data_IF_694742823463
#
_entry.id   IF_694742823463
#
_cell.length_a   1.000
_cell.length_b   1.000
_cell.length_c   1.000
_cell.angle_alpha   90.00
_cell.angle_beta   90.00
_cell.angle_gamma   90.00
#
_symmetry.space_group_name_H-M   'P 1'
#
loop_
_entity.id
_entity.type
_entity.pdbx_description
1 polymer ?
#
# COMPACT_ATOMS: atom_id res chain seq x y z
N UNK A 1 -8.69 47.36 57.26
CA UNK A 1 -7.60 46.37 56.39
C UNK A 1 -8.35 46.28 54.85
N UNK A 2 -8.13 46.87 54.20
CA UNK A 2 -8.76 47.14 52.67
C UNK A 2 -7.89 46.29 51.91
N UNK A 3 -7.86 45.55 51.25
CA UNK A 3 -7.21 44.86 50.65
C UNK A 3 -7.65 45.15 49.06
N UNK A 4 -7.16 45.43 48.09
CA UNK A 4 -6.68 45.80 47.09
C UNK A 4 -6.41 44.54 46.18
N UNK A 5 -7.43 43.97 45.24
CA UNK A 5 -7.54 42.69 44.56
C UNK A 5 -6.62 43.42 43.22
N UNK A 6 -6.00 43.38 43.02
CA UNK A 6 -5.38 43.88 41.72
C UNK A 6 -5.80 43.01 40.47
N UNK A 7 -7.07 43.18 39.44
CA UNK A 7 -7.42 42.12 38.20
C UNK A 7 -6.16 42.23 37.55
N UNK A 8 -5.49 40.95 37.23
CA UNK A 8 -4.53 40.99 35.70
C UNK A 8 -5.30 40.61 34.84
N UNK A 9 -5.64 41.61 34.30
CA UNK A 9 -6.20 41.60 32.79
C UNK A 9 -5.45 40.52 31.65
N UNK A 10 -5.66 38.87 31.94
CA UNK A 10 -4.97 38.79 30.34
C UNK A 10 -6.11 38.97 29.21
N UNK A 11 -5.25 39.44 28.11
CA UNK A 11 -5.68 39.53 26.64
C UNK A 11 -5.71 38.19 25.89
N UNK A 12 -7.32 38.22 26.36
CA UNK A 12 -7.75 36.64 25.33
C UNK A 12 -7.75 37.25 23.75
N UNK A 13 -6.66 37.03 23.47
CA UNK A 13 -6.57 36.91 21.60
C UNK A 13 -6.81 35.33 21.21
N UNK A 14 -7.71 35.76 20.88
CA UNK A 14 -8.40 34.54 20.12
C UNK A 14 -8.04 33.84 18.85
N UNK A 15 -6.86 33.26 18.95
CA UNK A 15 -5.81 31.90 18.37
C UNK A 15 -6.75 31.33 17.61
N UNK A 16 -6.94 31.14 16.51
CA UNK A 16 -7.68 30.20 15.62
C UNK A 16 -6.96 28.70 16.00
N UNK A 17 -8.11 27.67 16.96
CA UNK A 17 -7.36 26.45 17.05
C UNK A 17 -7.16 25.30 16.07
N UNK A 18 -5.66 25.50 15.74
CA UNK A 18 -4.50 24.66 15.02
C UNK A 18 -5.61 22.95 14.86
N UNK A 19 -5.69 22.39 14.37
CA UNK A 19 -6.53 21.67 14.23
C UNK A 19 -5.37 19.89 13.92
N UNK A 20 -3.76 20.11 14.42
CA UNK A 20 -3.21 19.37 13.70
C UNK A 20 -2.62 18.09 15.35
N UNK A 21 -3.14 18.61 16.19
CA UNK A 21 -2.93 17.55 17.60
C UNK A 21 -3.06 16.54 17.40
N UNK A 22 -3.00 15.23 17.99
CA UNK A 22 -3.45 14.18 18.34
C UNK A 22 -4.82 13.91 18.75
N UNK A 23 -5.62 12.88 18.69
CA UNK A 23 -7.14 12.90 19.32
C UNK A 23 -6.92 12.36 20.63
N UNK A 24 -6.30 11.81 21.49
CA UNK A 24 -6.42 12.00 22.83
C UNK A 24 -5.71 13.44 23.47
N UNK A 25 -4.50 14.14 22.53
CA UNK A 25 -4.46 15.88 22.91
C UNK A 25 -5.69 16.70 22.68
N UNK A 26 -6.65 16.45 21.79
CA UNK A 26 -7.62 17.28 21.37
C UNK A 26 -8.84 16.89 22.92
N UNK A 27 -9.09 15.48 22.90
CA UNK A 27 -10.20 15.27 23.79
C UNK A 27 -9.71 15.72 25.09
N UNK A 28 -8.74 16.18 25.62
CA UNK A 28 -8.47 16.48 27.21
C UNK A 28 -7.93 18.04 26.92
N UNK A 29 -8.44 18.44 25.95
CA UNK A 29 -8.18 20.15 25.57
C UNK A 29 -6.66 20.60 25.55
N UNK A 30 -5.67 19.86 25.35
CA UNK A 30 -3.98 20.32 25.66
C UNK A 30 -3.84 20.41 24.69
N UNK A 31 -2.49 21.38 25.04
CA UNK A 31 -1.84 21.32 23.50
C UNK A 31 -1.01 20.38 23.28
N UNK A 32 -1.41 20.15 22.20
CA UNK A 32 -0.22 18.65 21.81
C UNK A 32 1.08 19.18 20.68
N UNK A 33 2.27 18.41 21.40
CA UNK A 33 3.57 18.32 20.59
C UNK A 33 4.01 17.91 19.72
N UNK A 34 2.69 17.48 18.62
CA UNK A 34 2.70 16.68 17.34
C UNK A 34 3.94 15.92 16.83
N UNK A 35 4.72 14.92 18.10
CA UNK A 35 5.35 13.71 17.73
C UNK A 35 5.07 12.26 17.33
N UNK A 36 5.06 12.10 16.07
CA UNK A 36 4.90 10.76 15.78
C UNK A 36 5.92 9.71 16.19
N UNK A 37 5.09 8.60 16.49
CA UNK A 37 3.99 8.03 16.10
C UNK A 37 2.81 8.67 17.09
N UNK A 38 3.40 8.50 18.21
CA UNK A 38 2.83 9.03 19.30
C UNK A 38 3.35 10.28 20.25
N UNK A 39 2.29 11.26 20.67
CA UNK A 39 2.74 12.86 20.98
C UNK A 39 3.12 12.37 22.87
N UNK A 40 4.54 13.07 23.05
CA UNK A 40 4.90 12.91 24.74
C UNK A 40 3.89 13.12 25.95
N UNK A 41 3.13 14.37 25.56
CA UNK A 41 2.16 14.44 26.49
C UNK A 41 1.19 13.28 26.78
N UNK A 42 1.09 11.96 25.99
CA UNK A 42 0.75 11.32 26.01
C UNK A 42 1.21 10.09 26.91
N UNK A 43 2.45 9.55 26.36
CA UNK A 43 3.41 8.90 26.85
C UNK A 43 3.80 9.25 28.29
N UNK A 44 4.08 10.55 28.53
CA UNK A 44 4.59 10.91 29.80
C UNK A 44 3.31 10.87 30.99
N UNK A 45 1.96 10.60 30.63
CA UNK A 45 1.05 10.67 31.05
C UNK A 45 0.63 9.22 31.65
N UNK A 46 1.08 8.08 31.15
CA UNK A 46 0.78 6.96 31.06
C UNK A 46 -0.41 6.51 30.57
N UNK A 47 -0.53 7.56 29.28
CA UNK A 47 -1.65 7.07 28.47
C UNK A 47 -1.26 6.78 27.03
N UNK A 48 -2.12 5.65 26.50
CA UNK A 48 -2.42 5.46 24.93
C UNK A 48 -2.83 6.94 24.19
N UNK A 49 -1.84 7.04 23.23
CA UNK A 49 -1.68 7.99 22.19
C UNK A 49 -2.92 7.50 21.27
N UNK A 50 -4.16 7.84 20.59
CA UNK A 50 -4.73 7.56 19.86
C UNK A 50 -4.56 8.11 18.55
N UNK A 51 -2.99 8.16 18.40
CA UNK A 51 -2.36 8.79 17.24
C UNK A 51 -3.45 10.48 16.69
N UNK A 52 -2.47 10.83 15.19
CA UNK A 52 -3.57 12.22 14.72
C UNK A 52 -4.63 11.75 14.27
N UNK A 53 -5.64 12.40 13.72
CA UNK A 53 -6.66 12.25 12.81
C UNK A 53 -6.12 12.02 11.42
N UNK A 54 -6.49 11.13 11.12
CA UNK A 54 -6.65 10.44 9.67
C UNK A 54 -7.35 11.67 8.67
N UNK A 55 -6.28 11.88 7.73
CA UNK A 55 -7.00 12.64 6.92
C UNK A 55 -7.98 12.20 6.35
N UNK A 56 -8.43 10.91 5.84
CA UNK A 56 -9.66 10.24 5.65
C UNK A 56 -11.12 9.90 6.35
N UNK A 57 -11.40 10.87 6.89
CA UNK A 57 -12.47 10.99 7.08
C UNK A 57 -13.34 11.20 6.27
N UNK A 58 -14.16 10.68 5.51
CA UNK A 58 -15.46 11.36 4.14
C UNK A 58 -16.74 11.69 5.25
N UNK A 59 -16.98 12.95 5.54
CA UNK A 59 -18.30 13.75 6.06
C UNK A 59 -19.08 13.57 4.42
N UNK A 60 -19.83 12.63 4.47
CA UNK A 60 -21.40 12.80 3.49
C UNK A 60 -21.99 13.50 4.45
N UNK A 61 -21.93 14.51 4.34
CA UNK A 61 -23.77 15.62 4.84
C UNK A 61 -24.59 15.13 3.68
N UNK A 62 -25.28 14.40 3.49
CA UNK A 62 -26.74 14.34 2.74
C UNK A 62 -27.61 15.46 3.25
N UNK A 63 -28.49 16.15 2.52
CA UNK A 63 -29.24 16.97 2.34
C UNK A 63 -29.58 17.30 1.06
N UNK A 64 -30.22 17.75 0.62
CA UNK A 64 -31.04 17.46 -0.60
C UNK A 64 -31.62 18.52 -1.22
N UNK A 65 -31.25 18.76 -2.49
CA UNK A 65 -31.51 19.85 -3.57
C UNK A 65 -32.71 20.32 -3.29
N UNK A 66 -32.72 22.11 -3.25
CA UNK A 66 -34.28 22.44 -3.53
C UNK A 66 -33.70 23.26 -4.55
N UNK A 67 -33.86 23.51 -6.00
CA UNK A 67 -33.95 24.29 -6.86
C UNK A 67 -34.91 25.69 -6.69
N UNK A 68 -33.84 26.66 -7.07
CA UNK A 68 -34.19 27.75 -7.67
C UNK A 68 -33.80 28.64 -8.35
N UNK A 69 -34.84 29.66 -9.14
CA UNK A 69 -34.21 29.87 -10.40
C UNK A 69 -33.77 31.30 -10.83
N UNK A 70 -32.92 31.52 -11.37
CA UNK A 70 -32.61 33.01 -12.22
C UNK A 70 -31.47 33.49 -12.21
N UNK A 71 -30.80 34.39 -12.99
CA UNK A 71 -30.35 35.57 -13.01
C UNK A 71 -29.37 35.71 -13.65
N UNK A 72 -29.53 36.04 -14.98
CA UNK A 72 -28.42 36.47 -16.16
C UNK A 72 -28.06 37.97 -16.73
N UNK A 73 -26.66 37.97 -16.88
CA UNK A 73 -26.63 39.42 -16.83
C UNK A 73 -25.43 39.05 -17.76
N UNK A 74 -25.47 39.81 -19.63
CA UNK A 74 -24.01 40.31 -20.08
C UNK A 74 -23.23 40.92 -20.17
N UNK A 75 -22.36 40.74 -20.95
CA UNK A 75 -21.56 41.70 -21.89
C UNK A 75 -20.11 41.74 -21.23
N UNK A 76 -19.16 42.25 -22.06
CA UNK A 76 -17.83 42.03 -22.05
C UNK A 76 -16.70 41.42 -23.22
N UNK A 77 -16.77 41.61 -24.11
CA UNK A 77 -15.58 41.57 -25.01
C UNK A 77 -14.58 42.05 -25.00
N UNK A 78 -13.01 42.00 -24.06
CA UNK A 78 -12.14 42.59 -24.38
C UNK A 78 -11.36 41.28 -25.09
N UNK A 79 -10.88 41.51 -26.14
CA UNK A 79 -9.27 40.34 -26.97
C UNK A 79 -8.13 40.42 -26.28
N UNK A 80 -8.41 38.70 -25.91
CA UNK A 80 -6.64 38.79 -25.54
C UNK A 80 -6.48 37.46 -26.45
N UNK A 81 -5.11 37.71 -27.52
CA UNK A 81 -5.11 36.92 -28.50
C UNK A 81 -4.99 35.13 -28.07
N UNK A 82 -5.56 34.03 -28.80
CA UNK A 82 -5.46 32.79 -28.86
C UNK A 82 -4.53 32.65 -29.26
N UNK A 83 -3.07 32.26 -28.08
CA UNK A 83 -1.61 31.66 -27.99
C UNK A 83 -2.49 30.47 -28.13
N UNK A 84 -2.89 29.50 -29.32
CA UNK A 84 -3.12 28.26 -29.29
C UNK A 84 -1.63 27.60 -28.81
N UNK A 85 -1.51 26.83 -27.68
CA UNK A 85 -1.26 26.07 -27.54
C UNK A 85 -0.94 24.93 -27.91
N UNK A 86 0.03 24.50 -28.83
CA UNK A 86 0.52 23.10 -29.86
C UNK A 86 0.55 22.65 -28.50
N UNK A 87 -0.20 21.58 -28.63
CA UNK A 87 0.60 20.13 -28.10
C UNK A 87 1.13 19.33 -28.25
N UNK A 88 2.10 19.83 -27.71
CA UNK A 88 3.52 19.08 -27.58
C UNK A 88 2.93 18.07 -27.15
N UNK A 89 2.70 16.79 -27.66
CA UNK A 89 2.13 15.54 -26.96
C UNK A 89 3.89 15.28 -26.21
N UNK A 90 3.58 15.24 -25.20
CA UNK A 90 4.82 15.04 -24.35
C UNK A 90 4.97 13.56 -24.17
N UNK A 91 5.97 12.97 -25.10
CA UNK A 91 6.05 11.40 -25.06
C UNK A 91 6.70 11.23 -23.84
N UNK A 92 6.41 10.37 -23.18
CA UNK A 92 7.02 9.59 -21.80
C UNK A 92 7.91 8.19 -22.88
N UNK A 93 9.14 8.72 -22.22
CA UNK A 93 10.05 8.20 -22.64
C UNK A 93 9.80 6.43 -21.82
N UNK A 94 10.44 5.44 -22.81
CA UNK A 94 9.80 4.40 -22.51
C UNK A 94 11.23 3.82 -21.32
N UNK A 95 12.09 4.77 -21.27
CA UNK A 95 13.28 4.43 -19.95
C UNK A 95 12.49 4.87 -18.76
N UNK A 96 11.40 5.83 -18.38
CA UNK A 96 11.13 6.62 -17.37
C UNK A 96 9.52 5.16 -16.88
N UNK A 97 9.11 4.80 -17.37
CA UNK A 97 8.48 3.27 -17.53
C UNK A 97 9.10 2.30 -16.82
N UNK A 98 9.80 2.04 -17.36
CA UNK A 98 11.10 0.98 -16.65
C UNK A 98 10.71 1.52 -15.43
N UNK A 99 11.84 2.69 -15.03
CA UNK A 99 11.94 3.29 -14.41
C UNK A 99 10.90 3.24 -13.01
N UNK A 100 9.78 3.51 -13.41
CA UNK A 100 8.90 3.87 -12.07
C UNK A 100 8.26 2.27 -12.29
N UNK A 101 8.08 1.64 -13.33
CA UNK A 101 8.24 0.41 -12.98
C UNK A 101 8.91 -0.79 -11.84
N UNK A 102 10.29 -0.29 -12.23
CA UNK A 102 11.13 -0.85 -11.09
C UNK A 102 10.27 -0.43 -9.25
N UNK A 103 10.61 0.78 -9.32
CA UNK A 103 10.44 1.50 -7.88
C UNK A 103 9.13 1.32 -7.28
N UNK A 104 8.14 0.46 -7.96
CA UNK A 104 6.92 0.08 -7.53
C UNK A 104 7.65 -0.41 -6.42
N UNK A 105 8.48 -1.73 -6.36
CA UNK A 105 8.86 -2.87 -5.46
C UNK A 105 10.43 -2.86 -4.70
N UNK A 106 10.49 -3.26 -3.97
CA UNK A 106 11.78 -3.16 -3.13
C UNK A 106 12.78 -4.39 -3.72
N UNK A 107 11.52 -5.71 -4.00
CA UNK A 107 12.08 -7.12 -4.94
C UNK A 107 13.09 -6.57 -6.02
N UNK A 108 12.85 -5.26 -6.88
CA UNK A 108 13.54 -5.30 -8.09
C UNK A 108 14.95 -4.87 -7.88
N UNK A 109 15.22 -4.31 -7.02
CA UNK A 109 16.73 -3.72 -6.30
C UNK A 109 17.91 -5.23 -6.88
N UNK A 110 17.25 -6.24 -7.80
CA UNK A 110 17.82 -7.41 -8.05
C UNK A 110 17.40 -7.75 -9.74
N UNK A 111 17.51 -6.51 -10.42
CA UNK A 111 16.60 -6.76 -11.98
C UNK A 111 15.47 -8.19 -12.25
N UNK A 112 14.74 -8.02 -11.31
CA UNK A 112 13.20 -8.40 -11.40
C UNK A 112 12.27 -7.88 -12.58
N UNK A 113 11.62 -7.69 -13.61
CA UNK A 113 10.97 -7.32 -14.25
C UNK A 113 9.17 -7.43 -13.31
N UNK A 114 8.18 -6.78 -12.83
CA UNK A 114 7.23 -7.18 -12.70
C UNK A 114 5.97 -6.95 -12.97
N UNK A 115 6.04 -6.66 -14.67
CA UNK A 115 5.48 -6.42 -15.54
C UNK A 115 4.00 -5.55 -15.32
N UNK A 116 4.35 -4.40 -14.71
CA UNK A 116 3.83 -2.77 -14.38
C UNK A 116 4.07 -1.61 -14.90
N UNK A 117 4.47 -1.79 -16.22
CA UNK A 117 5.04 -1.02 -17.15
C UNK A 117 3.56 -0.37 -17.80
N UNK A 118 2.68 -0.81 -17.89
CA UNK A 118 1.67 -0.23 -18.20
C UNK A 118 0.98 0.31 -16.82
N UNK A 119 0.73 0.09 -15.90
CA UNK A 119 0.43 0.73 -14.82
C UNK A 119 1.38 2.04 -14.40
N UNK A 120 2.49 1.68 -14.52
CA UNK A 120 4.09 2.87 -14.72
C UNK A 120 3.40 4.04 -15.86
N UNK A 121 3.27 3.34 -17.02
CA UNK A 121 2.48 4.08 -17.96
C UNK A 121 1.64 5.18 -17.75
N UNK A 122 0.58 4.66 -17.59
CA UNK A 122 -0.83 5.04 -16.88
C UNK A 122 -0.52 6.82 -16.05
N UNK A 123 0.24 6.06 -13.99
CA UNK A 123 0.76 6.92 -13.34
C UNK A 123 1.78 8.02 -14.21
N UNK A 124 2.53 8.12 -15.09
CA UNK A 124 3.43 8.81 -15.85
C UNK A 124 2.37 10.20 -16.72
N UNK A 125 1.78 9.30 -17.37
CA UNK A 125 0.51 10.23 -18.35
C UNK A 125 -0.05 10.99 -17.14
N UNK A 126 -0.77 10.49 -16.04
CA UNK A 126 -1.46 11.42 -15.48
C UNK A 126 -1.03 12.32 -14.67
N UNK A 127 0.70 12.04 -13.99
CA UNK A 127 1.49 13.34 -13.28
C UNK A 127 1.60 14.32 -14.00
N UNK A 128 1.46 14.27 -15.68
CA UNK A 128 1.56 15.37 -16.34
C UNK A 128 0.62 16.24 -16.05
N UNK A 129 -0.69 15.97 -15.98
CA UNK A 129 -1.75 17.32 -15.52
C UNK A 129 -1.92 16.82 -13.80
N UNK A 130 -2.11 15.80 -13.21
CA UNK A 130 -1.80 15.88 -11.85
C UNK A 130 -1.36 15.88 -11.02
N UNK A 131 -0.39 17.43 -10.28
CA UNK A 131 -0.15 17.74 -9.10
C UNK A 131 0.35 16.95 -8.05
N UNK A 132 -1.08 15.91 -7.86
CA UNK A 132 -0.94 15.15 -6.56
C UNK A 132 -0.19 13.65 -6.88
N UNK A 133 -0.70 13.61 -8.06
CA UNK A 133 0.42 11.92 -8.51
C UNK A 133 1.81 12.49 -8.92
N UNK A 134 2.05 13.75 -9.35
CA UNK A 134 3.34 14.20 -9.59
C UNK A 134 4.35 14.07 -8.35
N UNK A 135 3.39 15.03 -7.66
CA UNK A 135 4.37 14.79 -5.84
C UNK A 135 4.44 13.33 -5.86
N UNK A 136 3.66 11.85 -5.80
CA UNK A 136 3.77 10.86 -5.22
C UNK A 136 4.95 10.31 -5.80
N UNK A 137 4.96 10.08 -7.57
CA UNK A 137 5.72 10.02 -8.54
C UNK A 137 7.74 10.39 -7.75
N UNK A 138 7.52 11.45 -7.67
CA UNK A 138 8.67 12.40 -6.65
C UNK A 138 8.94 11.80 -5.99
N UNK A 139 8.04 11.25 -4.73
CA UNK A 139 8.65 10.46 -3.41
C UNK A 139 8.70 9.56 -3.58
N UNK A 140 8.10 8.66 -4.62
CA UNK A 140 8.44 7.22 -4.71
C UNK A 140 9.92 7.06 -4.95
N UNK A 141 10.35 7.83 -6.25
CA UNK A 141 11.94 7.78 -6.85
C UNK A 141 12.72 8.67 -5.76
N UNK A 142 12.75 9.53 -4.95
CA UNK A 142 13.40 9.86 -3.72
C UNK A 142 13.91 9.13 -3.05
N UNK A 143 12.61 8.35 -2.18
CA UNK A 143 12.60 7.66 -1.40
C UNK A 143 13.15 5.80 -1.53
N UNK A 144 13.01 6.08 -3.36
CA UNK A 144 13.49 4.42 -3.64
C UNK A 144 15.31 4.43 -3.71
N UNK A 145 15.48 5.89 -4.21
CA UNK A 145 17.08 6.11 -4.75
C UNK A 145 17.71 6.11 -3.30
N UNK A 146 17.11 7.17 -2.09
CA UNK A 146 17.89 6.54 -0.78
C UNK A 146 17.56 5.34 -0.28
N UNK A 147 16.68 4.75 -0.57
CA UNK A 147 16.98 3.26 -0.15
C UNK A 147 18.06 2.72 -1.06
N UNK A 148 18.04 2.70 -2.09
CA UNK A 148 19.33 1.60 -3.05
C UNK A 148 21.06 2.26 -2.63
N UNK A 149 20.80 4.31 -2.55
CA UNK A 149 22.18 4.04 -1.92
C UNK A 149 22.55 3.82 -0.59
N UNK A 150 21.26 3.16 0.36
CA UNK A 150 21.64 2.72 2.12
C UNK A 150 22.09 1.56 1.77
N UNK A 151 22.01 0.84 0.86
CA UNK A 151 21.95 -1.26 0.26
C UNK A 151 23.62 -0.82 0.42
N UNK A 152 24.34 -0.09 -0.42
CA UNK A 152 25.62 -0.14 -1.19
C UNK A 152 27.00 0.86 -0.63
N UNK A 153 26.65 -0.05 0.83
CA UNK A 153 27.94 0.16 1.86
C UNK A 153 29.46 -0.17 1.28
N UNK A 154 29.76 -0.64 0.20
CA UNK A 154 30.87 -0.43 -0.38
C UNK A 154 31.53 0.44 -1.00
N UNK A 155 30.81 1.81 -1.62
CA UNK A 155 31.06 2.87 -2.20
C UNK A 155 30.85 3.97 -1.46
N UNK A 156 30.89 4.13 -0.19
CA UNK A 156 30.64 5.25 0.92
C UNK A 156 31.73 6.10 1.39
N UNK A 157 32.92 5.83 0.51
CA UNK A 157 34.51 6.65 1.28
C UNK A 157 34.62 7.90 0.13
N UNK A 158 33.64 7.96 -0.72
CA UNK A 158 33.74 9.62 -1.53
C UNK A 158 32.55 10.56 -1.94
N UNK A 159 30.97 9.92 -1.19
CA UNK A 159 30.07 10.61 -1.44
C UNK A 159 30.14 11.88 -0.11
N UNK A 160 30.29 12.95 -0.57
CA UNK A 160 29.92 14.14 0.53
C UNK A 160 28.69 14.36 0.60
N UNK A 161 28.26 14.55 1.76
CA UNK A 161 26.93 15.00 2.03
C UNK A 161 25.15 15.08 1.56
N UNK A 162 25.02 14.14 0.82
CA UNK A 162 23.44 14.35 0.11
C UNK A 162 22.54 13.20 0.25
N UNK A 163 22.70 11.81 1.15
CA UNK A 163 21.59 11.17 1.72
C UNK A 163 20.65 11.80 2.27
N UNK A 164 20.55 12.51 3.12
CA UNK A 164 19.81 12.77 4.28
C UNK A 164 18.66 13.94 3.55
N UNK A 165 18.84 14.52 2.56
CA UNK A 165 18.03 15.60 1.73
C UNK A 165 17.17 14.79 0.56
N UNK A 166 17.77 13.75 -0.19
CA UNK A 166 16.55 13.10 -1.12
C UNK A 166 15.46 12.52 0.35
N UNK A 167 15.90 11.77 1.37
CA UNK A 167 14.81 11.18 1.89
C UNK A 167 13.72 12.67 2.69
N UNK A 168 14.08 13.26 2.71
CA UNK A 168 13.24 14.74 3.97
C UNK A 168 12.63 15.40 2.35
N UNK A 169 12.82 15.39 1.64
CA UNK A 169 12.67 15.53 0.46
C UNK A 169 11.70 14.37 -0.23
N UNK A 170 11.69 13.16 -0.08
CA UNK A 170 10.67 12.39 -0.08
C UNK A 170 9.80 12.36 0.34
N UNK A 171 9.45 12.47 2.08
CA UNK A 171 8.66 12.98 2.76
C UNK A 171 7.50 13.70 2.43
N UNK A 172 8.19 14.94 2.13
CA UNK A 172 7.55 16.32 1.95
C UNK A 172 6.88 16.06 0.92
N UNK A 173 7.70 15.04 -0.19
CA UNK A 173 6.99 15.28 -1.69
C UNK A 173 5.59 14.21 -1.21
N UNK A 174 5.81 13.31 -0.53
CA UNK A 174 4.70 12.57 0.12
C UNK A 174 2.79 12.73 0.91
N UNK A 175 3.91 14.09 1.54
CA UNK A 175 2.94 14.41 2.59
C UNK A 175 1.85 15.75 1.38
N UNK A 176 2.63 16.15 0.41
CA UNK A 176 2.08 17.48 -0.51
C UNK A 176 0.66 16.31 -1.16
N UNK A 177 1.10 15.02 -1.38
CA UNK A 177 0.55 14.16 -2.01
C UNK A 177 -0.53 14.22 -1.69
N UNK A 178 -0.44 13.18 -0.24
CA UNK A 178 -1.89 13.02 0.45
C UNK A 178 -2.89 14.37 0.78
N UNK A 179 -1.90 15.29 1.02
CA UNK A 179 -2.58 16.60 1.70
C UNK A 179 -3.17 16.90 0.79
N UNK A 180 -2.88 16.71 -0.67
CA UNK A 180 -3.33 17.36 -2.08
C UNK A 180 -4.65 16.53 -2.47
N UNK A 181 -4.34 15.28 -1.98
CA UNK A 181 -5.71 13.88 -3.00
C UNK A 181 -6.66 14.52 -1.87
N UNK A 182 -6.21 14.28 -0.52
CA UNK A 182 -7.62 14.54 0.91
C UNK A 182 -8.33 16.27 -0.42
N UNK A 183 -7.97 17.00 -0.10
CA UNK A 183 -8.21 18.03 -0.48
C UNK A 183 -9.51 18.24 -1.75
N UNK A 184 -8.67 17.39 -2.91
CA UNK A 184 -9.31 17.30 -4.17
C UNK A 184 -10.55 16.19 -4.05
N UNK A 185 -10.49 14.86 -3.23
CA UNK A 185 -11.50 13.99 -2.41
C UNK A 185 -12.87 14.69 -2.05
N UNK A 186 -12.16 15.90 -1.36
CA UNK A 186 -13.40 16.75 -0.28
C UNK A 186 -14.04 17.79 -1.56
N UNK A 187 -13.67 17.78 -2.85
CA UNK A 187 -14.71 18.93 -4.01
C UNK A 187 -14.68 17.72 -5.02
N UNK A 188 -15.96 18.12 -5.83
CA UNK A 188 -16.50 17.54 -6.89
C UNK A 188 -15.81 18.02 -8.17
N UNK A 189 -15.17 16.38 -8.36
CA UNK A 189 -13.76 16.69 -9.48
C UNK A 189 -13.81 15.45 -10.05
N UNK A 190 -14.02 15.00 -11.66
CA UNK A 190 -14.53 14.13 -11.82
C UNK A 190 -13.25 13.03 -11.95
N UNK A 191 -12.35 13.76 -12.10
CA UNK A 191 -11.13 13.18 -11.94
C UNK A 191 -10.40 12.61 -10.87
N UNK A 192 -11.43 12.44 -9.32
CA UNK A 192 -10.61 12.81 -7.91
C UNK A 192 -10.23 11.33 -7.52
N UNK A 193 -11.52 10.19 -8.59
CA UNK A 193 -11.84 9.08 -7.97
C UNK A 193 -10.18 8.41 -9.10
N UNK A 194 -10.32 8.55 -9.99
CA UNK A 194 -8.70 8.03 -10.89
C UNK A 194 -8.03 8.35 -10.39
N UNK A 195 -7.38 9.65 -9.44
CA UNK A 195 -6.40 10.24 -8.98
C UNK A 195 -6.05 9.43 -7.75
N UNK A 196 -7.09 9.17 -6.88
CA UNK A 196 -7.07 8.55 -5.58
C UNK A 196 -6.34 6.94 -6.32
N UNK A 197 -6.65 6.00 -7.06
CA UNK A 197 -6.87 5.16 -7.42
C UNK A 197 -5.02 4.95 -8.05
N UNK A 198 -4.95 5.75 -8.54
CA UNK A 198 -3.50 5.74 -9.43
C UNK A 198 -2.57 6.39 -7.84
N UNK A 199 -3.29 7.44 -7.18
CA UNK A 199 -1.89 7.49 -5.76
C UNK A 199 -2.42 6.36 -4.96
N UNK A 200 -3.45 5.44 -4.76
CA UNK A 200 -3.07 4.59 -3.92
C UNK A 200 -2.10 3.34 -4.16
N UNK A 201 -1.50 3.19 -5.83
CA UNK A 201 -0.67 2.09 -6.39
C UNK A 201 0.60 2.91 -5.88
N UNK A 202 1.41 4.11 -6.18
CA UNK A 202 2.26 4.73 -5.74
C UNK A 202 2.33 4.85 -3.83
N UNK A 203 1.27 5.11 -3.22
CA UNK A 203 1.60 4.88 -2.04
C UNK A 203 1.99 3.40 -0.54
N UNK A 204 0.79 2.72 -2.00
CA UNK A 204 1.69 1.40 -1.77
C UNK A 204 3.02 1.06 -1.78
N UNK A 205 3.41 1.49 -2.60
CA UNK A 205 4.99 1.14 -3.02
C UNK A 205 5.64 1.78 -2.45
N UNK A 206 5.49 3.13 -1.80
CA UNK A 206 5.86 4.53 -0.56
C UNK A 206 5.87 3.68 0.88
N UNK A 207 4.90 3.00 1.08
CA UNK A 207 4.52 2.48 2.52
C UNK A 207 5.36 1.17 2.60
N UNK A 208 5.70 0.13 1.33
CA UNK A 208 6.65 -0.40 1.64
C UNK A 208 7.89 -0.22 1.35
N UNK A 209 8.30 0.93 1.13
CA UNK A 209 9.67 1.60 1.25
C UNK A 209 10.18 2.02 2.47
N UNK A 210 9.21 2.45 3.79
CA UNK A 210 9.56 3.03 4.34
C UNK A 210 9.06 1.66 5.42
N UNK A 211 8.30 0.65 4.80
CA UNK A 211 8.44 -0.52 6.03
C UNK A 211 7.35 -0.64 6.85
N UNK A 212 6.35 0.29 6.48
CA UNK A 212 4.40 1.12 7.33
C UNK A 212 3.53 -0.35 6.56
N UNK A 213 3.71 -1.39 6.95
CA UNK A 213 2.49 -2.05 6.76
C UNK A 213 0.99 -2.33 6.54
N UNK A 214 0.84 -1.68 7.69
CA UNK A 214 -0.17 -0.88 8.23
C UNK A 214 -1.01 -0.39 7.41
N UNK A 215 0.04 0.75 7.20
CA UNK A 215 -0.69 2.14 6.25
C UNK A 215 -0.96 1.22 4.53
N UNK A 216 0.13 0.58 4.20
CA UNK A 216 0.04 -0.31 2.76
C UNK A 216 -1.04 -0.90 2.43
N UNK A 217 -1.38 -1.40 3.55
CA UNK A 217 -2.71 -2.44 3.57
C UNK A 217 -3.86 -1.44 4.07
N UNK A 218 -3.88 -0.16 4.62
CA UNK A 218 -4.59 0.67 4.42
C UNK A 218 -4.90 1.17 3.32
N UNK A 219 -4.21 1.22 2.38
CA UNK A 219 -4.18 2.09 0.64
C UNK A 219 -4.70 1.13 -0.07
N UNK A 220 -4.50 -0.21 0.36
CA UNK A 220 -5.47 -1.51 -0.56
C UNK A 220 -6.70 -1.66 -0.42
N UNK A 221 -7.12 -1.76 1.31
CA UNK A 221 -8.35 -1.73 1.31
C UNK A 221 -9.09 -0.39 0.66
N UNK A 222 -9.01 0.90 1.48
CA UNK A 222 -9.85 1.92 0.60
C UNK A 222 -9.35 1.49 -0.94
N UNK A 223 -8.59 1.77 -1.79
CA UNK A 223 -9.09 2.03 -3.13
C UNK A 223 -9.35 0.58 -3.77
N UNK A 224 -9.36 -0.78 -2.40
CA UNK A 224 -10.41 -1.67 -3.34
C UNK A 224 -11.83 -1.21 -3.03
N UNK A 225 -12.00 -0.64 -1.84
CA UNK A 225 -13.44 0.38 -1.92
C UNK A 225 -14.00 0.94 -2.35
N UNK A 226 -13.16 2.20 -2.82
CA UNK A 226 -13.41 2.92 -4.23
C UNK A 226 -13.54 2.36 -5.27
N UNK A 227 -12.98 0.98 -5.84
CA UNK A 227 -13.50 0.33 -6.78
C UNK A 227 -14.52 -0.12 -7.00
N UNK A 228 -14.95 -0.77 -5.56
CA UNK A 228 -16.05 -1.30 -5.61
C UNK A 228 -17.63 -0.27 -5.67
N UNK A 229 -17.20 0.62 -4.49
CA UNK A 229 -18.86 1.78 -4.51
C UNK A 229 -18.77 2.46 -6.03
N UNK A 230 -17.96 2.57 -6.72
CA UNK A 230 -17.87 3.06 -7.93
C UNK A 230 -17.63 2.08 -9.35
N UNK A 231 -18.11 1.03 -8.94
CA UNK A 231 -18.49 0.01 -10.28
C UNK A 231 -17.67 -0.06 -11.22
N UNK A 232 -16.18 -0.26 -10.74
CA UNK A 232 -15.17 -0.15 -11.48
C UNK A 232 -15.31 -1.67 -12.72
N UNK A 233 -15.79 -2.74 -12.30
CA UNK A 233 -16.12 -3.75 -12.67
C UNK A 233 -17.36 -4.10 -12.61
N UNK A 234 -18.04 -4.86 -13.63
CA UNK A 234 -19.21 -5.55 -13.89
C UNK A 234 -19.45 -6.17 -12.80
N UNK A 235 -20.86 -6.20 -11.65
CA UNK A 235 -21.20 -6.92 -10.96
C UNK A 235 -22.51 -7.61 -10.88
N UNK A 236 -22.56 -9.14 -10.64
CA UNK A 236 -24.05 -9.95 -11.13
C UNK A 236 -25.35 -9.85 -10.07
N UNK A 237 -26.27 -9.51 -10.25
CA UNK A 237 -27.61 -9.79 -9.14
C UNK A 237 -27.95 -11.22 -9.56
N UNK A 238 -27.53 -11.69 -8.77
CA UNK A 238 -28.08 -13.76 -8.69
C UNK A 238 -29.60 -13.48 -8.27
N UNK A 239 -30.46 -12.43 -7.23
CA UNK A 239 -31.92 -12.43 -7.34
C UNK A 239 -32.49 -12.53 -8.37
N UNK A 240 -31.97 -10.96 -9.55
CA UNK A 240 -32.59 -10.57 -10.66
C UNK A 240 -31.70 -11.24 -11.70
N UNK A 241 -31.28 -12.42 -11.41
CA UNK A 241 -30.47 -12.58 -12.69
C UNK A 241 -29.88 -11.86 -13.70
N UNK A 242 -29.02 -10.48 -13.13
CA UNK A 242 -28.94 -9.76 -14.03
C UNK A 242 -27.24 -9.41 -13.77
N UNK A 243 -26.99 -8.72 -15.10
CA UNK A 243 -25.75 -8.39 -15.06
C UNK A 243 -25.52 -6.58 -14.88
N UNK A 244 -25.12 -5.83 -13.74
CA UNK A 244 -25.02 -4.63 -13.91
C UNK A 244 -23.71 -4.56 -14.59
N UNK A 245 -23.37 -3.26 -15.46
CA UNK A 245 -22.29 -3.15 -16.01
C UNK A 245 -21.57 -2.23 -15.01
N UNK A 246 -20.36 -2.22 -15.72
CA UNK A 246 -19.19 -0.78 -14.55
C UNK A 246 -19.92 0.32 -15.19
N UNK A 247 -19.10 1.52 -14.68
CA UNK A 247 -19.67 2.87 -14.49
C UNK A 247 -19.12 3.08 -15.46
N UNK A 248 -17.55 3.01 -15.55
CA UNK A 248 -16.31 3.75 -16.32
C UNK A 248 -15.07 3.00 -16.57
N UNK A 249 -15.30 2.84 -18.00
CA UNK A 249 -13.68 2.26 -18.70
C UNK A 249 -12.64 2.79 -18.36
N UNK A 250 -12.29 3.93 -17.46
CA UNK A 250 -11.62 4.96 -17.52
C UNK A 250 -10.97 4.63 -16.09
N UNK A 251 -11.40 4.05 -14.95
CA UNK A 251 -10.86 3.99 -13.79
C UNK A 251 -9.86 2.31 -13.61
N UNK A 252 -8.77 3.49 -12.86
CA UNK A 252 -7.44 2.48 -12.99
C UNK A 252 -7.73 1.14 -11.78
N UNK A 253 -7.39 0.11 -12.65
CA UNK A 253 -8.04 -1.79 -11.92
C UNK A 253 -6.78 -1.37 -10.63
N UNK A 254 -7.26 -1.13 -9.63
CA UNK A 254 -6.02 -1.58 -8.68
C UNK A 254 -5.66 -2.88 -8.11
N UNK A 255 -6.93 -3.41 -7.77
CA UNK A 255 -6.77 -5.07 -7.96
C UNK A 255 -5.69 -5.33 -8.82
N UNK A 256 -5.55 -5.35 -10.20
CA UNK A 256 -4.54 -5.69 -11.10
C UNK A 256 -3.25 -5.47 -10.76
N UNK A 257 -3.07 -4.40 -10.30
CA UNK A 257 -1.89 -3.78 -9.53
C UNK A 257 -1.45 -4.57 -8.51
N UNK A 258 -2.11 -4.80 -7.38
CA UNK A 258 -2.29 -5.67 -6.01
C UNK A 258 -1.45 -6.83 -6.36
N UNK A 259 -2.09 -7.37 -7.30
CA UNK A 259 -1.68 -8.45 -7.20
C UNK A 259 -0.28 -8.96 -7.85
N UNK A 260 -0.26 -8.39 -9.18
CA UNK A 260 0.77 -8.28 -9.94
C UNK A 260 2.07 -8.21 -8.56
N UNK A 261 2.26 -6.63 -7.89
CA UNK A 261 2.86 -6.54 -7.24
C UNK A 261 3.47 -7.88 -5.92
N UNK A 262 2.36 -8.50 -5.69
CA UNK A 262 2.93 -9.16 -4.75
C UNK A 262 2.72 -10.81 -5.55
N UNK A 263 2.46 -11.08 -6.60
CA UNK A 263 2.80 -12.56 -7.12
C UNK A 263 4.34 -12.04 -7.35
N UNK A 264 4.96 -11.18 -7.35
CA UNK A 264 6.46 -11.13 -7.85
C UNK A 264 7.33 -11.58 -6.31
N UNK A 265 8.34 -12.23 -7.22
CA UNK A 265 9.21 -12.95 -5.87
C UNK A 265 10.01 -12.30 -5.00
N UNK A 266 9.53 -12.37 -3.45
CA UNK A 266 10.48 -11.99 -2.39
C UNK A 266 11.54 -12.49 -2.06
N UNK A 267 12.51 -11.23 -1.77
CA UNK A 267 14.14 -11.99 -1.04
C UNK A 267 13.78 -12.45 0.49
N UNK A 268 12.62 -12.60 1.42
CA UNK A 268 13.02 -13.23 2.50
C UNK A 268 13.36 -14.52 2.20
N UNK A 269 14.44 -14.91 1.43
CA UNK A 269 14.91 -15.81 2.13
C UNK A 269 15.60 -15.39 3.35
N UNK A 270 15.58 -16.56 4.18
CA UNK A 270 16.21 -16.13 5.56
C UNK A 270 17.53 -16.70 5.60
N UNK A 271 18.58 -15.99 5.88
CA UNK A 271 20.17 -16.64 5.77
C UNK A 271 20.27 -17.88 6.63
N UNK A 272 21.12 -18.64 5.97
CA UNK A 272 21.29 -19.78 6.45
C UNK A 272 22.04 -19.71 7.99
N UNK A 273 21.37 -19.96 9.17
CA UNK A 273 22.25 -19.89 10.76
C UNK A 273 22.22 -22.01 10.72
N UNK A 274 22.93 -22.72 10.46
CA UNK A 274 23.28 -23.85 10.89
C UNK A 274 24.53 -23.37 12.03
N UNK A 275 24.04 -24.28 13.05
CA UNK A 275 24.63 -24.46 14.63
C UNK A 275 25.30 -25.78 14.28
N UNK A 276 26.58 -26.02 14.33
CA UNK A 276 27.24 -27.49 14.17
C UNK A 276 27.08 -28.04 16.01
N UNK A 277 27.25 -28.98 15.95
CA UNK A 277 27.38 -29.52 17.68
C UNK A 277 28.28 -28.83 18.82
N UNK A 278 29.04 -27.71 18.04
CA UNK A 278 29.99 -27.05 19.01
C UNK A 278 29.66 -25.87 19.23
N UNK A 279 28.32 -25.27 18.90
CA UNK A 279 27.61 -23.87 18.89
C UNK A 279 28.81 -22.79 18.18
N UNK A 280 29.35 -22.96 17.19
CA UNK A 280 29.86 -21.81 15.95
C UNK A 280 29.42 -21.71 15.01
N UNK A 281 29.23 -20.31 14.82
CA UNK A 281 28.55 -20.20 13.24
C UNK A 281 29.08 -19.54 12.13
N UNK A 282 28.99 -20.24 11.12
CA UNK A 282 29.54 -20.13 9.77
C UNK A 282 28.57 -19.80 8.93
N UNK A 283 28.78 -18.81 7.80
CA UNK A 283 27.84 -18.45 7.11
C UNK A 283 28.48 -19.21 5.32
N UNK A 284 27.26 -19.83 4.67
CA UNK A 284 28.10 -20.49 3.37
C UNK A 284 27.10 -19.68 1.92
N UNK A 285 28.20 -19.18 1.23
CA UNK A 285 27.33 -19.16 0.25
C UNK A 285 27.02 -20.29 -0.78
N UNK A 286 25.80 -20.19 -1.32
CA UNK A 286 25.22 -21.19 -2.45
C UNK A 286 26.16 -22.07 -3.52
N UNK A 287 25.88 -23.52 -3.27
CA UNK A 287 26.22 -23.90 -4.62
C UNK A 287 25.16 -25.04 -4.92
N UNK A 288 24.61 -25.49 -6.01
CA UNK A 288 24.39 -27.04 -6.40
C UNK A 288 23.17 -27.46 -5.27
N UNK A 289 22.03 -27.47 -6.18
CA UNK A 289 21.15 -28.81 -5.38
C UNK A 289 21.68 -30.42 -6.09
N UNK A 290 21.86 -31.48 -5.56
CA UNK A 290 21.98 -32.92 -5.62
C UNK A 290 21.94 -33.69 -4.16
N UNK A 291 20.67 -34.31 -4.29
CA UNK A 291 20.32 -35.49 -3.32
C UNK A 291 20.61 -35.15 -2.04
N UNK A 292 19.79 -35.23 -1.04
CA UNK A 292 19.31 -35.14 0.22
C UNK A 292 17.81 -36.15 0.59
N UNK A 293 18.37 -37.52 1.85
CA UNK A 293 17.22 -38.51 1.78
C UNK A 293 15.37 -37.47 2.23
N UNK A 294 14.53 -38.51 2.29
CA UNK A 294 13.14 -37.98 2.63
C UNK A 294 12.76 -38.06 4.29
N UNK A 295 13.45 -37.88 5.00
CA UNK A 295 13.91 -37.04 6.22
C UNK A 295 14.13 -35.59 6.70
N UNK A 296 12.93 -34.76 6.83
CA UNK A 296 13.46 -33.23 7.55
C UNK A 296 13.75 -32.31 6.11
N UNK A 297 12.45 -31.86 5.21
CA UNK A 297 11.97 -30.92 4.73
C UNK A 297 13.12 -29.99 5.55
N UNK A 298 13.54 -28.83 5.80
CA UNK A 298 13.98 -27.66 5.87
C UNK A 298 12.54 -26.60 5.45
N UNK A 299 12.29 -25.31 6.25
CA UNK A 299 11.10 -24.53 5.96
C UNK A 299 12.09 -23.63 4.20
N UNK A 300 12.77 -23.68 4.48
CA UNK A 300 13.89 -23.41 2.86
C UNK A 300 13.42 -24.15 1.49
N UNK A 301 12.89 -25.62 1.30
CA UNK A 301 12.05 -25.89 0.46
C UNK A 301 10.83 -25.89 0.41
N UNK A 302 10.32 -25.66 1.48
CA UNK A 302 8.40 -25.38 1.33
C UNK A 302 8.14 -24.05 1.00
N UNK A 303 8.72 -22.66 1.19
CA UNK A 303 8.20 -21.68 1.14
C UNK A 303 8.32 -21.67 -0.69
N UNK A 304 9.08 -21.69 -0.98
CA UNK A 304 8.80 -21.73 -2.83
C UNK A 304 8.08 -22.51 -3.28
N UNK A 305 7.63 -23.81 -2.81
CA UNK A 305 6.45 -24.56 -3.49
C UNK A 305 5.23 -23.70 -3.35
N UNK A 306 5.20 -23.37 -1.97
CA UNK A 306 3.82 -22.62 -1.71
C UNK A 306 3.74 -21.42 -2.16
N UNK A 307 4.75 -20.59 -2.66
CA UNK A 307 5.05 -19.47 -3.49
C UNK A 307 4.44 -19.29 -4.63
N UNK A 308 5.06 -20.85 -5.52
CA UNK A 308 4.96 -20.57 -7.17
C UNK A 308 3.46 -21.69 -6.97
N UNK A 309 2.73 -22.13 -6.03
CA UNK A 309 1.29 -22.33 -6.45
C UNK A 309 0.42 -21.30 -6.44
N UNK A 310 0.77 -20.25 -4.82
CA UNK A 310 -0.04 -18.96 -4.75
C UNK A 310 0.30 -18.26 -6.01
N UNK A 311 1.06 -18.40 -6.67
CA UNK A 311 1.72 -17.23 -7.68
C UNK A 311 0.78 -17.70 -9.13
N UNK A 312 0.15 -19.23 -9.01
CA UNK A 312 -0.42 -19.87 -10.11
C UNK A 312 -2.06 -19.30 -9.62
N UNK A 313 -2.12 -19.41 -9.05
CA UNK A 313 -3.51 -19.14 -8.55
C UNK A 313 -4.01 -17.34 -8.63
N UNK A 314 -2.52 -16.48 -8.30
CA UNK A 314 -2.60 -15.28 -8.62
C UNK A 314 -2.91 -14.95 -10.35
N UNK A 315 -1.90 -15.40 -11.02
CA UNK A 315 -2.03 -15.49 -12.59
C UNK A 315 -3.50 -16.13 -13.09
N UNK A 316 -4.19 -16.83 -12.40
CA UNK A 316 -5.55 -17.30 -12.99
C UNK A 316 -6.42 -16.59 -12.51
N UNK A 317 -6.30 -16.05 -11.45
CA UNK A 317 -7.53 -14.84 -10.54
C UNK A 317 -7.23 -13.81 -11.69
N UNK A 318 -6.14 -12.92 -12.04
CA UNK A 318 -5.61 -11.87 -13.41
C UNK A 318 -6.80 -12.66 -14.80
N UNK A 319 -6.41 -13.51 -14.83
CA UNK A 319 -7.16 -14.24 -16.01
C UNK A 319 -8.73 -13.69 -15.95
N UNK A 320 -9.35 -14.20 -14.85
CA UNK A 320 -10.70 -14.13 -14.33
C UNK A 320 -11.02 -12.81 -14.49
N UNK A 321 -10.37 -11.78 -13.77
CA UNK A 321 -10.70 -10.45 -13.53
C UNK A 321 -11.34 -9.95 -15.16
N UNK A 322 -9.68 -10.15 -16.12
CA UNK A 322 -10.12 -10.20 -17.50
C UNK A 322 -11.09 -10.34 -17.88
N UNK A 323 -11.55 -11.82 -17.73
CA UNK A 323 -12.70 -11.87 -17.78
C UNK A 323 -14.17 -11.14 -17.67
N UNK A 324 -13.96 -10.96 -16.04
CA UNK A 324 -14.93 -10.02 -15.78
C UNK A 324 -15.03 -8.67 -16.27
N UNK A 325 -14.29 -8.04 -16.50
CA UNK A 325 -14.11 -6.86 -17.53
C UNK A 325 -14.68 -6.99 -18.60
N UNK A 326 -15.05 -7.87 -19.51
CA UNK A 326 -15.41 -8.02 -20.46
C UNK A 326 -16.71 -8.98 -20.24
N UNK A 327 -17.14 -9.15 -19.43
CA UNK A 327 -18.32 -9.95 -19.96
C UNK A 327 -19.81 -8.94 -19.99
N UNK A 328 -20.78 -9.06 -20.89
CA UNK A 328 -21.98 -8.53 -21.69
C UNK A 328 -23.18 -9.27 -21.08
N UNK A 329 -23.42 -10.38 -20.92
CA UNK A 329 -24.54 -11.15 -20.69
C UNK A 329 -24.55 -12.00 -19.47
N UNK A 330 -25.10 -12.10 -19.15
CA UNK A 330 -26.07 -12.60 -17.62
C UNK A 330 -25.36 -14.39 -17.53
N UNK A 331 -25.72 -14.91 -18.98
CA UNK A 331 -25.32 -16.42 -19.10
C UNK A 331 -23.72 -16.37 -19.09
N UNK A 332 -22.80 -15.78 -19.60
CA UNK A 332 -21.82 -15.34 -19.29
C UNK A 332 -21.57 -15.28 -17.49
N UNK A 333 -21.78 -13.74 -16.98
CA UNK A 333 -21.45 -13.87 -15.15
C UNK A 333 -21.54 -15.21 -14.99
N UNK A 334 -22.67 -15.89 -14.90
CA UNK A 334 -22.96 -17.24 -14.69
C UNK A 334 -21.88 -18.45 -14.45
N UNK A 335 -21.14 -18.12 -15.65
CA UNK A 335 -19.96 -19.08 -15.88
C UNK A 335 -19.09 -18.80 -14.95
N UNK A 336 -18.59 -17.57 -15.25
CA UNK A 336 -17.68 -16.81 -14.27
C UNK A 336 -18.10 -17.14 -12.69
N UNK A 337 -19.40 -16.85 -12.70
CA UNK A 337 -19.08 -17.48 -10.69
C UNK A 337 -18.52 -18.96 -10.78
N UNK A 338 -19.22 -19.97 -11.58
CA UNK A 338 -17.89 -20.59 -11.00
C UNK A 338 -16.90 -21.55 -11.29
N UNK A 339 -16.00 -20.45 -12.06
CA UNK A 339 -14.14 -20.24 -12.20
C UNK A 339 -14.08 -19.40 -11.06
N UNK A 340 -14.64 -18.21 -10.21
CA UNK A 340 -14.90 -17.82 -9.16
C UNK A 340 -14.53 -18.36 -7.91
N UNK A 341 -15.31 -19.65 -7.86
CA UNK A 341 -15.81 -20.55 -6.79
C UNK A 341 -14.61 -21.73 -7.01
N UNK A 342 -14.07 -22.52 -8.23
CA UNK A 342 -13.09 -23.11 -7.99
C UNK A 342 -11.86 -22.07 -7.69
N UNK A 343 -11.26 -20.81 -8.28
CA UNK A 343 -10.30 -19.70 -7.69
C UNK A 343 -10.26 -19.82 -5.88
N UNK A 344 -11.57 -19.50 -5.79
CA UNK A 344 -11.94 -19.56 -4.01
C UNK A 344 -11.76 -20.90 -2.83
N UNK A 345 -11.77 -22.03 -3.45
CA UNK A 345 -11.76 -23.23 -3.41
C UNK A 345 -10.40 -23.74 -3.47
N UNK A 346 -9.72 -23.38 -4.65
CA UNK A 346 -8.10 -23.27 -4.78
C UNK A 346 -7.04 -22.48 -3.52
N UNK A 347 -7.90 -21.36 -3.26
CA UNK A 347 -6.76 -20.76 -2.32
C UNK A 347 -7.36 -21.34 -1.04
N UNK A 348 -8.53 -21.76 -1.10
CA UNK A 348 -8.82 -22.61 0.58
C UNK A 348 -8.08 -24.09 0.53
N UNK A 349 -7.65 -24.56 -0.52
CA UNK A 349 -6.64 -25.96 -0.73
C UNK A 349 -5.46 -25.12 -0.20
N UNK A 350 -4.78 -24.76 -0.53
CA UNK A 350 -3.63 -24.00 -0.68
C UNK A 350 -3.06 -23.52 0.51
N UNK A 351 -4.53 -22.71 1.64
CA UNK A 351 -4.20 -22.47 2.42
C UNK A 351 -3.87 -23.52 3.70
N UNK A 352 -5.01 -24.78 3.54
CA UNK A 352 -4.65 -25.94 4.59
C UNK A 352 -3.53 -26.63 3.94
N UNK A 353 -3.05 -26.21 2.70
CA UNK A 353 -1.59 -27.45 2.60
C UNK A 353 -0.32 -26.25 3.83
N UNK A 354 -0.85 -24.84 3.33
CA UNK A 354 0.40 -24.35 4.21
C UNK A 354 0.01 -24.56 5.81
N UNK A 355 -0.66 -24.77 6.56
CA UNK A 355 -1.45 -24.73 7.69
C UNK A 355 -0.56 -26.70 8.07
N UNK A 356 -0.72 -27.38 7.14
CA UNK A 356 -0.18 -28.67 7.26
C UNK A 356 1.16 -28.93 7.29
N UNK A 357 1.88 -27.91 6.58
CA UNK A 357 3.45 -27.82 6.59
C UNK A 357 3.57 -27.13 7.62
N UNK A 358 2.74 -25.89 8.42
CA UNK A 358 3.47 -25.33 9.41
C UNK A 358 3.34 -26.23 10.94
N UNK A 359 2.46 -26.70 10.77
CA UNK A 359 1.82 -28.06 12.17
C UNK A 359 3.13 -29.16 12.00
N UNK A 360 3.65 -29.32 10.51
CA UNK A 360 5.00 -30.31 11.03
C UNK A 360 6.03 -29.73 11.84
N UNK A 361 6.36 -28.10 11.55
CA UNK A 361 7.78 -28.13 12.48
C UNK A 361 7.19 -26.73 13.48
N UNK A 362 7.89 -27.93 14.31
CA UNK A 362 8.01 -27.23 15.90
C UNK A 362 8.85 -25.95 15.45
N UNK A 363 7.62 -24.86 15.86
CA UNK A 363 8.22 -23.78 15.60
C UNK A 363 9.46 -23.03 16.62
N UNK A 364 10.18 -22.67 15.92
CA UNK A 364 10.73 -21.26 16.44
C UNK A 364 9.95 -20.76 17.16
N UNK A 365 9.95 -19.20 18.26
CA UNK A 365 9.14 -18.75 18.76
C UNK A 365 8.26 -17.42 18.41
N UNK A 366 8.42 -17.79 16.68
CA UNK A 366 8.04 -16.68 15.66
C UNK A 366 7.91 -16.77 14.18
N UNK A 367 6.90 -16.89 13.58
CA UNK A 367 6.32 -16.81 12.32
C UNK A 367 7.22 -16.30 11.35
N UNK A 368 7.75 -16.67 10.40
CA UNK A 368 9.16 -15.99 9.38
C UNK A 368 7.95 -14.88 8.61
N UNK A 369 8.95 -14.26 8.52
CA UNK A 369 8.31 -12.93 7.62
C UNK A 369 7.66 -13.10 6.22
N UNK A 370 8.64 -13.87 5.59
CA UNK A 370 8.21 -14.10 3.78
C UNK A 370 6.70 -15.43 4.16
N UNK A 371 6.37 -15.71 5.08
CA UNK A 371 4.92 -16.94 5.60
C UNK A 371 3.90 -15.95 5.85
N UNK A 372 4.28 -14.45 6.40
CA UNK A 372 3.12 -13.90 6.70
C UNK A 372 2.80 -13.27 5.68
N UNK A 373 3.62 -12.55 4.59
CA UNK A 373 3.52 -12.38 3.34
C UNK A 373 2.93 -12.83 2.37
N UNK A 374 3.13 -14.29 2.00
CA UNK A 374 2.58 -15.26 1.71
C UNK A 374 1.29 -15.41 2.28
N UNK A 375 0.97 -14.98 3.67
CA UNK A 375 -1.01 -15.42 4.26
C UNK A 375 -1.24 -13.81 3.49
N UNK A 376 -0.45 -12.68 3.87
CA UNK A 376 -1.34 -11.60 3.46
C UNK A 376 -1.56 -11.45 1.98
N UNK A 377 -0.79 -12.24 0.76
CA UNK A 377 -1.26 -12.04 -0.40
C UNK A 377 -2.81 -13.17 -0.85
N UNK A 378 -2.16 -14.23 -0.24
CA UNK A 378 -3.68 -15.23 -0.10
C UNK A 378 -4.75 -14.29 0.00
N UNK A 379 -4.48 -13.54 1.39
CA UNK A 379 -5.99 -12.75 2.31
C UNK A 379 -6.05 -12.03 0.93
N UNK A 380 -5.46 -10.93 0.60
CA UNK A 380 -5.39 -10.35 -0.54
C UNK A 380 -6.72 -10.85 -2.16
N UNK A 381 -5.89 -12.00 -2.25
CA UNK A 381 -6.59 -12.59 -3.35
C UNK A 381 -7.93 -13.18 -3.06
N UNK A 382 -8.27 -13.51 -1.77
CA UNK A 382 -9.26 -14.27 -1.35
C UNK A 382 -10.74 -12.86 -1.07
N UNK A 383 -9.94 -11.76 -1.08
CA UNK A 383 -10.74 -10.02 -0.61
C UNK A 383 -10.70 -9.43 -1.97
N UNK A 384 -10.26 -9.75 -3.23
CA UNK A 384 -10.27 -9.39 -4.12
C UNK A 384 -11.86 -10.11 -5.19
N UNK A 385 -10.80 -11.11 -5.15
CA UNK A 385 -11.91 -12.40 -5.51
C UNK A 385 -13.65 -12.50 -5.28
N UNK A 386 -13.91 -12.81 -3.71
CA UNK A 386 -14.99 -12.58 -3.24
C UNK A 386 -15.57 -11.25 -3.34
N UNK A 387 -14.65 -10.45 -3.92
CA UNK A 387 -15.27 -8.65 -4.32
C UNK A 387 -15.81 -8.95 -5.60
N UNK A 388 -15.43 -10.08 -6.74
CA UNK A 388 -15.89 -9.73 -7.98
C UNK A 388 -17.11 -10.46 -8.62
N UNK A 389 -17.78 -10.05 -9.39
CA UNK A 389 -18.73 -10.16 -9.74
C UNK A 389 -19.91 -10.28 -8.57
N UNK A 390 -20.30 -9.96 -7.43
CA UNK A 390 -21.02 -9.90 -6.51
C UNK A 390 -21.93 -8.87 -6.19
N UNK A 391 -23.01 -9.06 -6.06
CA UNK A 391 -23.68 -7.58 -5.36
C UNK A 391 -24.42 -8.19 -4.30
N UNK A 392 -24.17 -9.42 -3.69
CA UNK A 392 -24.70 -10.02 -2.13
C UNK A 392 -24.66 -9.12 -1.44
N UNK A 393 -25.72 -8.82 -0.71
CA UNK A 393 -26.05 -7.76 0.74
C UNK A 393 -24.41 -8.18 1.81
N UNK A 394 -24.59 -9.84 1.64
CA UNK A 394 -23.49 -10.69 2.68
C UNK A 394 -22.11 -10.22 2.48
N UNK A 395 -21.48 -9.72 1.32
CA UNK A 395 -20.38 -9.42 0.50
C UNK A 395 -19.80 -8.72 1.57
N UNK A 396 -20.45 -7.48 2.36
CA UNK A 396 -19.91 -6.54 3.02
C UNK A 396 -19.16 -7.00 4.32
N UNK A 397 -20.30 -8.14 5.00
CA UNK A 397 -19.34 -9.02 6.16
C UNK A 397 -18.31 -9.83 6.12
N UNK A 398 -18.43 -10.79 4.77
CA UNK A 398 -17.70 -11.27 4.60
C UNK A 398 -15.88 -10.65 4.31
N UNK A 399 -16.14 -9.70 3.56
CA UNK A 399 -15.22 -8.78 2.90
C UNK A 399 -14.77 -8.20 4.08
N UNK A 400 -15.54 -7.29 5.06
CA UNK A 400 -15.05 -6.87 6.16
C UNK A 400 -14.53 -8.12 7.12
N UNK A 401 -14.45 -9.35 7.55
CA UNK A 401 -13.71 -10.30 8.08
C UNK A 401 -12.51 -10.58 7.34
N UNK A 402 -12.35 -10.61 6.29
CA UNK A 402 -11.01 -10.91 5.76
C UNK A 402 -10.33 -9.28 5.75
N UNK A 403 -10.82 -7.92 5.34
CA UNK A 403 -10.47 -7.06 5.60
C UNK A 403 -9.67 -6.82 6.95
N UNK A 404 -10.05 -6.93 8.14
CA UNK A 404 -9.93 -7.23 9.37
C UNK A 404 -8.43 -7.77 9.59
N UNK A 405 -8.62 -9.74 8.81
CA UNK A 405 -7.35 -10.40 8.93
C UNK A 405 -6.04 -10.10 8.46
N UNK A 406 -6.29 -9.54 7.15
CA UNK A 406 -5.32 -8.21 6.51
C UNK A 406 -4.63 -7.24 7.41
N UNK A 407 -5.81 -6.67 8.06
CA UNK A 407 -4.98 -5.60 8.94
C UNK A 407 -3.98 -6.15 9.72
N UNK A 408 -4.45 -7.46 10.76
CA UNK A 408 -3.62 -8.31 11.48
C UNK A 408 -2.24 -8.64 11.03
N UNK A 409 -2.28 -9.34 10.12
CA UNK A 409 -1.12 -9.89 9.17
C UNK A 409 -0.25 -8.67 8.71
N UNK A 410 -0.54 -7.69 8.18
CA UNK A 410 0.38 -6.60 8.07
C UNK A 410 0.69 -6.05 9.18
N UNK A 411 0.04 -6.12 10.62
CA UNK A 411 0.37 -5.74 11.80
C UNK A 411 2.21 -6.74 11.97
N UNK A 412 1.76 -8.14 11.99
CA UNK A 412 2.46 -8.81 12.25
C UNK A 412 3.85 -8.91 11.51
N UNK A 413 3.86 -8.64 9.99
CA UNK A 413 4.61 -8.21 8.90
C UNK A 413 5.53 -6.97 9.22
N UNK A 414 4.70 -6.08 9.58
CA UNK A 414 5.78 -4.96 10.40
C UNK A 414 6.21 -5.05 11.46
N UNK A 415 5.90 -6.01 12.49
CA UNK A 415 6.61 -5.89 13.27
C UNK A 415 7.76 -7.45 12.68
N UNK A 416 8.01 -8.10 12.11
CA UNK A 416 8.30 -9.20 11.97
C UNK A 416 9.93 -8.76 10.95
N UNK A 417 9.21 -7.54 10.28
CA UNK A 417 10.73 -7.30 9.54
C UNK A 417 11.27 -5.80 10.11
N UNK A 418 11.06 -4.95 11.33
CA UNK A 418 11.71 -4.32 12.39
C UNK A 418 12.55 -5.60 13.35
N UNK A 419 12.02 -6.59 13.70
CA UNK A 419 12.79 -7.34 14.33
C UNK A 419 14.07 -8.15 13.56
N UNK A 420 13.49 -8.22 11.98
CA UNK A 420 14.36 -8.80 11.12
C UNK A 420 15.84 -7.92 10.78
N UNK A 421 15.20 -6.64 10.38
CA UNK A 421 16.13 -5.56 10.76
C UNK A 421 17.41 -5.21 11.40
N UNK A 422 16.79 -5.14 12.84
CA UNK A 422 17.48 -5.22 14.23
C UNK A 422 18.45 -6.18 13.75
N UNK A 423 18.08 -7.50 13.90
CA UNK A 423 18.92 -9.01 13.99
C UNK A 423 19.99 -8.44 12.80
N UNK A 424 19.22 -8.43 11.51
CA UNK A 424 20.66 -7.94 10.34
C UNK A 424 21.86 -7.20 11.02
N UNK A 425 20.91 -5.68 11.40
CA UNK A 425 22.16 -4.36 11.78
C UNK A 425 23.38 -5.40 13.05
N UNK A 426 22.83 -6.33 13.96
CA UNK A 426 23.82 -6.77 15.02
C UNK A 426 24.99 -7.69 14.18
N UNK A 427 24.34 -8.73 13.02
CA UNK A 427 25.24 -9.47 12.87
C UNK A 427 26.19 -9.10 11.47
N UNK A 428 25.98 -7.89 10.83
CA UNK A 428 26.75 -6.61 10.38
C UNK A 428 28.44 -5.82 11.21
N UNK A 429 27.47 -5.71 12.46
CA UNK A 429 28.20 -5.14 13.22
C UNK A 429 29.14 -6.30 14.10
N UNK A 430 29.08 -7.42 14.04
CA UNK A 430 29.36 -8.73 14.97
C UNK A 430 30.69 -8.81 13.03
N UNK A 431 30.30 -8.95 12.47
CA UNK A 431 31.44 -9.16 11.35
C UNK A 431 32.65 -8.58 11.05
N UNK A 432 32.01 -6.87 11.54
CA UNK A 432 32.83 -5.88 11.39
C UNK A 432 34.07 -5.73 12.85
N UNK A 433 33.71 -6.20 13.81
CA UNK A 433 34.72 -6.50 14.71
C UNK A 433 35.46 -7.80 14.60
N UNK A 434 34.98 -8.82 13.66
CA UNK A 434 35.98 -9.69 13.48
C UNK A 434 37.05 -10.03 12.62
N UNK A 435 37.01 -8.78 11.51
CA UNK A 435 38.17 -8.59 11.02
C UNK A 435 38.94 -7.61 11.53
N UNK A 436 39.27 -7.43 12.60
CA UNK A 436 40.08 -6.12 12.85
C UNK A 436 41.22 -7.00 13.74
N UNK A 437 41.37 -8.54 14.11
CA UNK A 437 42.43 -8.76 14.62
C UNK A 437 43.19 -9.91 14.01
#
# INVERSE_FOLDING_TARGET
MSGNLVARKQNIQCRTKVKTGCATCRIRKVKCDENKPFCRKCVDTGRTCDGYESPFRLVITGQPIKNDHAGGIKSGAAGLQSIRPTLTIIEIAPRDIALLGRYFSTKTMFDVELGLNEEARQILQAGLTDPQIRNAVSSLRALREHLEASGDVVAASVAQQTPSYGFDHGLQQYCMALGGLASKLSSPDPNALKSALLCCQIFISIEQVRGNYAAMAQHMIRGLSIMREYRARPSFDAAENKLVPARSDQIPLLDVFIIKFFAAPCKFADPALTTDENGKTMGVCSMSSHQQPVGSRNLRTIAPDMRTGLTRIAAAALEFLGKVSRVESAAGALELLSEKASLLDSLGSWLTDLELVFVGIRPPQAEPVSVLFLRAFHQILRIILSGALDSSPDLDAELRTGINRLRCIAGDIEEGVKSYRLWSGLTSSREKTSKVH
#
